data_IF_904337921531
#
_entry.id   IF_904337921531
#
_cell.length_a   1.000
_cell.length_b   1.000
_cell.length_c   1.000
_cell.angle_alpha   90.00
_cell.angle_beta   90.00
_cell.angle_gamma   90.00
#
_symmetry.space_group_name_H-M   'P 1'
#
loop_
_entity.id
_entity.type
_entity.pdbx_description
1 polymer ?
#
# COMPACT_ATOMS: atom_id res chain seq x y z
N UNK A 1 5.40 6.41 -0.10
CA UNK A 1 5.33 7.75 1.28
C UNK A 1 6.47 6.84 1.99
N UNK A 2 5.79 5.73 3.32
CA UNK A 2 6.46 5.43 4.16
C UNK A 2 8.09 5.05 3.93
N UNK A 3 8.75 4.77 2.59
CA UNK A 3 9.85 4.06 2.66
C UNK A 3 10.87 5.13 2.77
N UNK A 4 10.18 6.79 2.25
CA UNK A 4 11.02 7.97 2.31
C UNK A 4 11.12 8.45 3.37
N UNK A 5 10.21 7.86 4.40
CA UNK A 5 9.95 8.28 5.54
C UNK A 5 11.31 7.35 6.29
N UNK A 6 11.03 6.26 6.81
CA UNK A 6 11.77 4.87 7.14
C UNK A 6 13.37 5.50 6.15
N UNK A 7 14.12 5.58 5.07
CA UNK A 7 15.30 5.95 4.55
C UNK A 7 16.09 7.24 5.12
N UNK A 8 14.99 8.83 5.41
CA UNK A 8 15.24 9.72 6.15
C UNK A 8 15.66 9.52 7.36
N UNK A 9 15.20 8.33 8.23
CA UNK A 9 15.59 8.28 9.58
C UNK A 9 16.52 7.39 9.58
N UNK A 10 17.13 6.50 8.63
CA UNK A 10 17.96 5.61 8.75
C UNK A 10 17.65 4.11 8.95
N UNK A 11 16.25 3.98 8.81
CA UNK A 11 15.30 3.21 9.43
C UNK A 11 14.87 1.93 8.22
N UNK A 12 14.68 0.80 7.91
CA UNK A 12 14.67 -0.42 6.79
C UNK A 12 13.04 -0.57 7.36
N UNK A 13 12.14 -0.32 5.81
CA UNK A 13 10.76 -0.64 5.35
C UNK A 13 11.04 -1.58 5.14
N UNK A 14 9.56 -2.92 5.01
CA UNK A 14 9.66 -4.17 4.84
C UNK A 14 8.20 -4.01 4.52
N UNK A 15 7.90 -4.23 3.01
CA UNK A 15 6.64 -4.71 2.69
C UNK A 15 6.07 -6.39 3.15
N UNK A 16 5.49 -6.69 3.66
CA UNK A 16 5.00 -8.11 3.48
C UNK A 16 3.62 -8.42 2.86
N UNK A 17 3.08 -9.56 2.88
CA UNK A 17 1.61 -9.61 2.52
C UNK A 17 0.61 -9.26 3.50
N UNK A 18 -1.10 -8.73 2.78
CA UNK A 18 -1.51 -8.44 3.40
C UNK A 18 -2.46 -9.67 4.69
N UNK A 19 -2.29 -8.50 5.72
CA UNK A 19 -2.61 -9.82 6.99
C UNK A 19 -1.43 -9.27 8.75
N UNK A 20 -2.09 -9.25 9.22
CA UNK A 20 -1.37 -8.86 10.37
C UNK A 20 -0.26 -9.38 10.96
N UNK A 21 -0.40 -10.97 10.90
CA UNK A 21 0.39 -11.50 11.15
C UNK A 21 1.63 -11.97 10.62
N UNK A 22 1.50 -11.68 8.97
CA UNK A 22 2.90 -10.83 8.45
C UNK A 22 3.77 -9.69 9.16
N UNK A 23 2.89 -8.62 9.47
CA UNK A 23 3.47 -7.86 10.15
C UNK A 23 4.38 -7.98 10.94
N UNK A 24 3.53 -8.57 12.46
CA UNK A 24 3.93 -9.24 13.54
C UNK A 24 5.16 -9.77 14.06
N UNK A 25 4.92 -11.32 12.62
CA UNK A 25 6.26 -11.87 12.14
C UNK A 25 7.48 -11.10 11.79
N UNK A 26 7.45 -10.21 10.56
CA UNK A 26 8.65 -9.58 10.30
C UNK A 26 9.31 -8.78 11.57
N UNK A 27 8.22 -7.93 12.08
CA UNK A 27 8.73 -7.09 13.55
C UNK A 27 9.79 -7.61 14.53
N UNK A 28 9.13 -9.22 14.57
CA UNK A 28 10.42 -9.62 15.42
C UNK A 28 11.19 -10.07 14.61
N UNK A 29 11.49 -10.60 13.46
CA UNK A 29 12.73 -11.48 12.42
C UNK A 29 13.56 -10.15 12.88
N UNK A 30 13.10 -8.79 12.06
CA UNK A 30 14.07 -7.95 12.26
C UNK A 30 14.22 -6.35 12.80
N UNK A 31 13.54 -7.03 13.90
CA UNK A 31 13.36 -6.28 16.12
C UNK A 31 12.83 -4.30 14.81
N UNK A 32 11.63 -4.35 14.06
CA UNK A 32 11.15 -3.39 13.42
C UNK A 32 10.57 -2.26 14.32
N UNK A 33 10.84 -1.37 14.33
CA UNK A 33 10.47 -0.44 15.28
C UNK A 33 8.28 -0.20 15.21
N UNK A 34 8.23 0.29 14.13
CA UNK A 34 6.47 0.15 13.89
C UNK A 34 6.09 -1.00 12.93
N UNK A 35 4.61 -1.38 13.16
CA UNK A 35 4.38 -1.81 11.85
C UNK A 35 2.84 -1.58 11.96
N UNK A 36 2.19 -1.98 10.86
CA UNK A 36 0.98 -1.43 10.12
C UNK A 36 0.24 -1.67 9.35
N UNK A 37 -1.04 -1.04 8.70
CA UNK A 37 -1.54 -1.93 7.60
C UNK A 37 -2.90 -0.90 7.27
N UNK A 38 -3.58 -0.71 5.88
CA UNK A 38 -3.89 0.34 5.28
C UNK A 38 -5.63 0.94 5.74
N UNK A 39 -5.94 -0.72 6.91
CA UNK A 39 -7.20 -0.68 7.69
C UNK A 39 -6.74 -0.25 8.91
N UNK A 40 -5.88 0.39 9.15
CA UNK A 40 -5.75 1.49 10.44
C UNK A 40 -5.24 0.56 11.58
N UNK A 41 -4.46 -1.10 11.32
CA UNK A 41 -4.16 -1.74 12.07
C UNK A 41 -2.61 -0.63 12.78
N UNK A 42 -2.25 -0.99 13.80
CA UNK A 42 -0.89 -0.56 14.38
C UNK A 42 -0.56 -0.86 15.57
N UNK A 43 1.00 -1.46 15.07
CA UNK A 43 1.45 -1.99 16.32
C UNK A 43 3.22 -1.24 16.34
N UNK A 44 3.35 -1.10 18.00
CA UNK A 44 4.84 -0.58 18.40
C UNK A 44 5.55 -1.87 18.86
N UNK A 45 7.13 -1.11 18.43
CA UNK A 45 8.15 -2.66 19.33
C UNK A 45 7.70 -1.90 20.96
N UNK A 46 8.23 -3.28 21.63
CA UNK A 46 7.32 -4.16 23.11
C UNK A 46 6.06 -3.55 23.50
N UNK A 47 5.45 -3.67 22.80
CA UNK A 47 3.81 -3.18 23.26
C UNK A 47 3.23 -4.54 23.10
N UNK A 48 2.64 -4.92 22.56
CA UNK A 48 1.83 -6.27 21.93
C UNK A 48 1.89 -6.72 20.46
N UNK A 49 2.09 -8.11 20.51
CA UNK A 49 2.10 -9.13 18.91
C UNK A 49 1.37 -8.38 17.71
N UNK A 50 0.16 -7.81 18.13
CA UNK A 50 -1.30 -7.86 17.65
C UNK A 50 -1.09 -5.69 17.47
N UNK A 51 -2.59 -5.93 16.98
CA UNK A 51 -3.08 -4.52 16.19
C UNK A 51 -3.27 -3.95 17.94
N UNK A 52 -3.66 -2.59 18.26
CA UNK A 52 -4.15 -1.85 19.50
C UNK A 52 -4.53 -0.47 19.27
N UNK A 53 -5.69 -0.44 19.10
CA UNK A 53 -6.28 0.91 18.48
C UNK A 53 -6.41 1.98 19.58
N UNK A 54 -6.40 1.23 21.18
CA UNK A 54 -6.58 2.02 22.40
C UNK A 54 -5.17 3.07 22.43
N UNK A 55 -3.85 1.89 22.16
CA UNK A 55 -2.81 2.25 22.00
C UNK A 55 -2.16 3.36 20.74
N UNK A 56 -2.52 3.15 19.53
CA UNK A 56 -2.20 4.09 18.64
C UNK A 56 -3.44 5.44 18.39
N UNK A 57 -4.36 5.35 19.22
CA UNK A 57 -5.07 6.56 19.32
C UNK A 57 -4.53 7.57 20.48
N UNK A 58 -3.85 6.82 21.83
CA UNK A 58 -3.16 6.96 22.76
C UNK A 58 -1.94 7.93 22.12
N UNK A 59 -1.08 7.18 21.29
CA UNK A 59 -0.07 7.82 20.81
C UNK A 59 -0.42 9.27 19.57
N UNK A 60 -1.31 9.09 19.13
CA UNK A 60 -2.07 10.27 18.28
C UNK A 60 -2.28 11.77 19.21
N UNK A 61 -3.24 11.40 20.41
CA UNK A 61 -3.40 12.46 21.66
C UNK A 61 -2.35 12.57 22.17
N UNK A 62 -1.35 12.10 22.29
CA UNK A 62 0.33 12.43 22.73
C UNK A 62 1.00 13.16 22.11
N UNK A 63 1.16 12.46 20.01
CA UNK A 63 1.54 13.55 19.28
C UNK A 63 0.93 14.95 19.35
N UNK A 64 -0.57 15.02 19.70
CA UNK A 64 -0.72 16.62 19.76
C UNK A 64 -0.50 17.08 20.76
N UNK A 65 -0.51 16.77 21.63
CA UNK A 65 0.41 17.04 23.54
C UNK A 65 1.17 17.98 23.19
N UNK A 66 2.15 17.14 22.92
CA UNK A 66 3.71 17.58 22.76
C UNK A 66 4.04 18.57 22.00
N UNK A 67 3.42 17.96 20.47
CA UNK A 67 3.68 19.33 20.03
C UNK A 67 3.03 20.20 19.59
N UNK A 68 1.50 20.42 19.68
CA UNK A 68 0.45 21.54 20.29
C UNK A 68 -0.29 21.80 18.69
N UNK A 69 0.49 21.10 17.62
CA UNK A 69 0.01 20.93 16.13
C UNK A 69 -1.54 20.35 16.05
N UNK A 70 -2.39 20.96 15.38
CA UNK A 70 -3.17 20.09 14.90
C UNK A 70 -2.75 18.77 13.60
N UNK A 71 -3.47 17.55 13.95
CA UNK A 71 -2.89 16.52 12.68
C UNK A 71 -3.28 16.73 11.59
N UNK A 72 -3.52 17.89 10.79
CA UNK A 72 -3.46 18.25 9.16
C UNK A 72 -2.28 19.17 9.14
N UNK A 73 -1.92 19.61 10.10
CA UNK A 73 -0.47 20.61 10.30
C UNK A 73 0.70 19.81 10.14
N UNK A 74 0.59 18.41 11.21
CA UNK A 74 1.24 17.23 10.66
C UNK A 74 1.49 16.67 9.28
N UNK A 75 0.48 16.51 8.74
CA UNK A 75 0.34 15.75 7.49
C UNK A 75 1.10 16.79 6.27
N UNK A 76 0.77 17.71 6.92
CA UNK A 76 1.59 18.96 5.87
C UNK A 76 2.45 19.04 5.87
N UNK A 77 3.12 19.14 6.76
CA UNK A 77 5.03 19.02 7.02
C UNK A 77 5.44 17.62 6.78
N UNK A 78 4.63 16.32 6.90
CA UNK A 78 5.18 14.92 6.04
C UNK A 78 4.93 15.33 4.51
N UNK A 79 3.74 15.62 4.21
CA UNK A 79 3.38 16.06 2.74
C UNK A 79 4.73 16.95 2.22
N UNK A 80 4.90 18.16 2.81
CA UNK A 80 6.11 18.88 2.26
C UNK A 80 7.72 18.49 2.74
N UNK A 81 7.46 17.63 3.21
CA UNK A 81 9.00 17.12 2.97
C UNK A 81 9.62 16.00 1.84
N UNK A 82 8.84 14.94 2.22
CA UNK A 82 8.44 13.33 1.55
C UNK A 82 7.43 13.95 -0.06
N UNK A 83 6.87 14.70 -0.11
CA UNK A 83 6.01 14.34 -1.01
C UNK A 83 4.51 14.13 -1.01
N UNK A 84 3.62 14.58 -1.71
CA UNK A 84 2.42 14.10 -1.36
C UNK A 84 2.11 12.83 -1.94
N UNK A 85 1.33 11.55 -1.41
CA UNK A 85 0.86 10.46 -2.06
C UNK A 85 -0.76 10.33 -1.77
N UNK A 86 -1.13 10.05 -3.04
CA UNK A 86 -2.90 9.59 -3.13
C UNK A 86 -3.01 8.32 -3.55
N UNK A 87 -3.93 8.07 -2.92
CA UNK A 87 -4.15 6.34 -2.90
C UNK A 87 -5.43 6.17 -3.85
N UNK A 88 -5.35 5.85 -4.78
CA UNK A 88 -7.12 5.66 -5.78
C UNK A 88 -7.12 3.76 -5.35
N UNK A 89 -8.15 4.31 -5.29
CA UNK A 89 -9.06 2.21 -5.51
C UNK A 89 -10.09 2.32 -6.40
N UNK A 90 -10.04 1.36 -6.65
CA UNK A 90 -10.57 0.87 -8.31
C UNK A 90 -11.04 -0.70 -8.29
N UNK A 91 -12.20 -1.41 -7.70
CA UNK A 91 -12.57 -2.57 -8.06
C UNK A 91 -13.15 -3.42 -9.38
N UNK A 92 -12.61 -4.24 -9.72
CA UNK A 92 -13.02 -4.89 -10.51
C UNK A 92 -13.73 -6.17 -10.49
N UNK A 93 -15.17 -6.14 -11.01
CA UNK A 93 -16.07 -6.94 -10.39
C UNK A 93 -15.97 -7.66 -11.90
N UNK A 94 -15.86 -9.25 -11.77
CA UNK A 94 -15.57 -10.33 -12.94
C UNK A 94 -17.10 -11.80 -12.63
N UNK A 95 -16.79 -12.33 -13.95
CA UNK A 95 -17.82 -12.76 -13.62
C UNK A 95 -16.95 -14.48 -13.29
N UNK A 96 -17.64 -15.21 -12.22
CA UNK A 96 -16.32 -16.86 -11.79
C UNK A 96 -15.68 -17.30 -13.13
N UNK A 97 -16.37 -17.82 -14.42
CA UNK A 97 -16.09 -18.46 -15.52
C UNK A 97 -14.45 -17.22 -15.88
N UNK A 98 -14.49 -15.68 -15.76
CA UNK A 98 -13.72 -15.24 -15.84
C UNK A 98 -12.59 -15.35 -15.13
N UNK A 99 -12.64 -15.34 -14.13
CA UNK A 99 -11.62 -15.78 -12.91
C UNK A 99 -10.15 -16.68 -13.50
N UNK A 100 -10.15 -17.43 -14.18
CA UNK A 100 -9.41 -18.42 -14.72
C UNK A 100 -8.14 -18.08 -15.73
N UNK A 101 -9.16 -17.14 -16.58
CA UNK A 101 -8.29 -16.04 -17.59
C UNK A 101 -7.45 -14.74 -16.78
N UNK A 102 -8.00 -14.16 -16.45
CA UNK A 102 -8.10 -13.40 -15.50
C UNK A 102 -6.34 -13.67 -14.62
N UNK A 103 -6.11 -14.96 -13.79
CA UNK A 103 -5.51 -15.52 -13.29
C UNK A 103 -4.13 -15.80 -13.89
N UNK A 104 -4.45 -16.81 -14.91
CA UNK A 104 -3.83 -16.83 -16.53
C UNK A 104 -3.13 -15.79 -16.56
N UNK A 105 -3.16 -14.52 -17.23
CA UNK A 105 -3.57 -13.54 -17.91
C UNK A 105 -2.18 -12.81 -17.14
N UNK A 106 -2.84 -12.59 -15.45
CA UNK A 106 -1.74 -11.69 -14.58
C UNK A 106 -0.71 -12.59 -13.88
N UNK A 107 -1.13 -13.26 -13.12
CA UNK A 107 -0.12 -14.53 -12.48
C UNK A 107 0.95 -15.52 -12.85
N UNK A 108 0.36 -15.94 -14.05
CA UNK A 108 1.08 -17.53 -15.28
C UNK A 108 1.98 -16.92 -16.17
N UNK A 109 0.79 -15.52 -17.58
CA UNK A 109 1.87 -15.43 -18.73
C UNK A 109 2.41 -13.91 -17.73
N UNK A 110 1.69 -13.27 -17.08
CA UNK A 110 2.58 -11.88 -16.07
C UNK A 110 2.67 -10.91 -16.84
N UNK A 111 0.93 -10.88 -18.03
CA UNK A 111 1.23 -10.19 -18.59
C UNK A 111 0.38 -8.19 -17.51
N UNK A 112 0.97 -7.47 -18.26
CA UNK A 112 0.84 -5.99 -17.84
C UNK A 112 0.46 -5.24 -18.86
N UNK A 113 -0.35 -4.33 -18.47
CA UNK A 113 -0.83 -2.86 -19.45
C UNK A 113 0.66 -2.15 -19.48
N UNK A 114 0.56 -1.37 -21.15
CA UNK A 114 1.58 -0.54 -20.80
C UNK A 114 0.92 0.74 -20.48
N UNK A 115 2.13 0.84 -19.41
CA UNK A 115 1.80 2.00 -18.13
C UNK A 115 2.28 3.25 -18.75
N UNK A 116 2.14 4.30 -18.35
CA UNK A 116 2.62 5.68 -18.89
C UNK A 116 3.89 6.35 -18.15
N UNK A 117 4.61 5.18 -17.32
CA UNK A 117 6.02 5.36 -16.37
C UNK A 117 6.32 3.96 -16.60
N UNK A 118 7.80 4.48 -16.48
CA UNK A 118 9.09 3.60 -16.55
C UNK A 118 8.65 2.53 -15.34
N UNK A 119 8.73 1.13 -15.61
CA UNK A 119 8.29 0.53 -14.56
C UNK A 119 9.88 -0.22 -14.06
N UNK A 120 9.93 -0.02 -12.64
CA UNK A 120 11.52 0.03 -11.54
C UNK A 120 11.05 -1.62 -11.30
N UNK A 121 10.61 -2.15 -10.87
CA UNK A 121 10.56 -3.74 -10.68
C UNK A 121 8.94 -3.82 -10.82
N UNK A 122 8.68 -5.31 -10.46
CA UNK A 122 7.24 -6.10 -10.11
C UNK A 122 7.46 -7.29 -9.01
N UNK A 123 6.50 -7.44 -8.41
CA UNK A 123 6.67 -8.43 -7.81
C UNK A 123 4.92 -9.10 -7.56
N UNK A 124 4.95 -10.09 -7.17
CA UNK A 124 3.94 -11.19 -7.19
C UNK A 124 3.54 -11.81 -5.75
N UNK A 125 4.24 -11.37 -4.86
CA UNK A 125 4.25 -11.87 -3.52
C UNK A 125 3.00 -12.06 -2.83
N UNK A 126 2.10 -10.52 -3.35
CA UNK A 126 0.64 -10.50 -2.75
C UNK A 126 -0.22 -9.91 -3.60
N UNK A 127 -0.26 -10.20 -4.87
CA UNK A 127 -0.46 -9.52 -5.87
C UNK A 127 0.17 -9.25 -7.35
N UNK A 128 -0.03 -8.86 -8.59
CA UNK A 128 0.79 -8.34 -9.40
C UNK A 128 0.86 -6.47 -8.93
N UNK A 129 1.90 -6.33 -8.37
CA UNK A 129 2.02 -5.21 -7.48
C UNK A 129 3.54 -4.49 -8.40
N UNK A 130 3.03 -3.55 -9.66
CA UNK A 130 4.26 -2.71 -10.28
C UNK A 130 4.41 -1.48 -10.09
N UNK A 131 5.99 -0.96 -9.55
CA UNK A 131 6.77 -0.10 -8.91
C UNK A 131 6.91 0.85 -9.97
N UNK A 132 6.95 1.72 -10.14
CA UNK A 132 7.35 3.01 -11.20
C UNK A 132 8.24 3.42 -10.72
N UNK A 133 9.58 4.13 -11.53
CA UNK A 133 10.89 4.60 -11.21
C UNK A 133 10.85 6.28 -10.49
N UNK A 134 9.60 6.75 -10.62
CA UNK A 134 9.17 8.16 -9.91
C UNK A 134 8.32 7.89 -9.09
N UNK A 135 8.74 6.82 -7.88
CA UNK A 135 8.06 5.96 -6.81
C UNK A 135 6.58 6.03 -6.37
N UNK A 136 6.21 5.58 -7.62
CA UNK A 136 4.23 5.54 -7.51
C UNK A 136 4.44 4.08 -7.61
N UNK A 137 3.22 3.59 -7.34
CA UNK A 137 2.97 1.94 -7.40
C UNK A 137 1.51 1.72 -8.08
N UNK A 138 0.83 0.46 -8.82
CA UNK A 138 -0.27 0.02 -8.56
C UNK A 138 0.08 -1.65 -8.02
N UNK A 139 -1.54 -2.02 -7.45
CA UNK A 139 -1.09 -3.12 -7.33
C UNK A 139 -2.69 -3.99 -7.71
N UNK A 140 -2.59 -4.85 -8.55
CA UNK A 140 -3.94 -5.80 -8.55
C UNK A 140 -4.14 -7.07 -7.81
N UNK A 141 -4.87 -7.18 -7.36
CA UNK A 141 -4.94 -8.04 -6.44
C UNK A 141 -6.57 -8.97 -6.49
N UNK A 142 -6.49 -10.36 -6.21
CA UNK A 142 -7.65 -10.82 -6.13
C UNK A 142 -8.32 -10.88 -4.67
N UNK A 143 -9.42 -10.60 -4.46
CA UNK A 143 -10.09 -11.02 -3.23
C UNK A 143 -10.13 -12.49 -2.75
N UNK A 144 -10.32 -12.64 -1.38
CA UNK A 144 -9.91 -14.11 -1.07
C UNK A 144 -11.92 -14.24 -0.88
N UNK A 145 -12.27 -13.18 -0.42
CA UNK A 145 -14.13 -13.93 0.11
C UNK A 145 -14.99 -13.14 -1.10
N UNK A 146 -14.55 -12.28 -2.46
CA UNK A 146 -15.36 -11.74 -3.28
C UNK A 146 -14.82 -12.06 -4.24
N UNK A 147 -15.77 -12.36 -5.67
CA UNK A 147 -15.35 -12.20 -7.54
C UNK A 147 -15.25 -10.82 -7.46
N UNK A 148 -13.92 -10.25 -7.25
CA UNK A 148 -13.68 -8.72 -7.36
C UNK A 148 -12.25 -8.88 -7.68
N UNK A 149 -11.21 -8.12 -8.38
CA UNK A 149 -9.94 -7.93 -8.44
C UNK A 149 -10.20 -6.70 -7.81
N UNK A 150 -9.29 -6.24 -7.06
CA UNK A 150 -8.80 -5.19 -5.90
C UNK A 150 -7.66 -4.20 -7.21
N UNK A 151 -8.07 -3.14 -6.86
CA UNK A 151 -6.57 -2.45 -8.01
C UNK A 151 -6.41 -1.38 -6.92
N UNK A 152 -5.17 -0.68 -6.81
CA UNK A 152 -4.40 0.00 -5.88
C UNK A 152 -3.68 1.06 -6.29
N UNK A 153 -3.65 2.06 -6.71
CA UNK A 153 -2.41 3.26 -7.28
C UNK A 153 -2.08 4.34 -6.26
N UNK A 154 -0.93 3.98 -5.93
CA UNK A 154 -0.72 5.42 -4.75
C UNK A 154 0.42 6.29 -6.06
N UNK A 155 -0.12 7.48 -6.13
CA UNK A 155 0.78 8.36 -7.46
C UNK A 155 1.00 9.84 -6.44
N UNK A 156 1.48 10.52 -7.22
CA UNK A 156 2.15 11.98 -6.39
C UNK A 156 0.87 12.95 -6.41
N UNK A 157 -0.74 12.41 -7.20
CA UNK A 157 -1.34 13.37 -6.88
C UNK A 157 -3.04 12.34 -7.83
N UNK A 158 -3.93 12.87 -7.54
CA UNK A 158 -5.25 12.20 -7.83
C UNK A 158 -5.30 11.82 -9.20
N UNK A 159 -5.30 12.99 -10.01
CA UNK A 159 -5.59 12.65 -11.68
C UNK A 159 -4.22 11.84 -12.09
N UNK A 160 -2.87 11.79 -12.06
CA UNK A 160 -2.36 10.36 -12.01
C UNK A 160 -2.84 9.39 -11.27
N UNK A 161 -3.25 9.33 -10.41
CA UNK A 161 -3.15 7.85 -9.25
C UNK A 161 -4.80 6.98 -10.35
N UNK A 162 -5.68 7.86 -10.52
CA UNK A 162 -6.44 7.39 -11.39
C UNK A 162 -6.44 7.05 -12.79
N UNK A 163 -5.31 7.97 -13.42
CA UNK A 163 -5.09 7.72 -15.20
C UNK A 163 -4.31 5.84 -14.88
N UNK A 164 -3.21 5.89 -14.31
CA UNK A 164 -2.63 4.54 -13.94
C UNK A 164 -3.64 3.17 -13.53
N UNK A 165 -4.61 3.54 -12.68
CA UNK A 165 -5.39 2.95 -12.33
C UNK A 165 -6.53 2.56 -12.96
N UNK A 166 -6.87 3.69 -14.46
CA UNK A 166 -7.52 3.16 -15.45
C UNK A 166 -7.10 2.27 -16.35
N UNK A 167 -5.59 2.51 -17.12
CA UNK A 167 -4.76 1.81 -18.01
C UNK A 167 -4.90 0.27 -17.50
N UNK A 168 -4.89 -0.04 -15.98
CA UNK A 168 -5.02 -1.56 -15.53
C UNK A 168 -6.26 -2.19 -16.03
N UNK A 169 -7.19 -1.28 -15.59
CA UNK A 169 -8.50 -1.69 -15.79
C UNK A 169 -8.94 -1.83 -17.23
N UNK A 170 -8.45 -1.16 -18.60
CA UNK A 170 -8.92 -1.47 -19.53
C UNK A 170 -7.84 -2.22 -20.18
N UNK A 171 -6.97 -2.70 -19.73
CA UNK A 171 -6.21 -3.56 -20.02
C UNK A 171 -6.68 -5.15 -19.56
N UNK A 172 -7.41 -5.29 -18.61
CA UNK A 172 -8.41 -6.49 -17.97
C UNK A 172 -9.63 -6.71 -19.12
N UNK A 173 -9.96 -5.62 -19.74
CA UNK A 173 -10.76 -5.90 -21.08
C UNK A 173 -12.06 -6.33 -20.17
N UNK A 174 -12.38 -5.87 -18.87
CA UNK A 174 -14.05 -6.46 -18.29
C UNK A 174 -14.96 -5.91 -18.41
#
# INVERSE_FOLDING_TARGET
LLDKIAEDHGEKCFEVPVGFKHISSQMEADDSLIGGESSGGLTIRGHIKGKDGVFASSLLVEMISVTGKKLSELLDEIYGKYGYAYMAEGDCKFKPAQKAVLFNKIYVEKQLPEFEFDIEKVSYEDGAKVYFKNGGWIIARFSGTEPLLRIFAEMQDKDTAERVLQQFKDFLSL
#
